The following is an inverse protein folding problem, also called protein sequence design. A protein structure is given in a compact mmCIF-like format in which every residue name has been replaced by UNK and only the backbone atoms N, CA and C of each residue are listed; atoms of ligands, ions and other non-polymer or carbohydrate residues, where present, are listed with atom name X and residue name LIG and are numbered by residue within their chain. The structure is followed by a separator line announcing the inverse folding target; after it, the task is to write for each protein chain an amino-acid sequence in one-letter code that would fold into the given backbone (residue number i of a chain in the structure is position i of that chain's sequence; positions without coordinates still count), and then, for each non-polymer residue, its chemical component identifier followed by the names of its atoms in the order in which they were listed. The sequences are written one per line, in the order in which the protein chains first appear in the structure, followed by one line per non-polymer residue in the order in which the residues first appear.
data_IF_820521287787
#
_entry.id   IF_820521287787
#
_cell.length_a   1.000
_cell.length_b   1.000
_cell.length_c   1.000
_cell.angle_alpha   90.00
_cell.angle_beta   90.00
_cell.angle_gamma   90.00
#
_symmetry.space_group_name_H-M   'P 1'
#
loop_
_entity.id
_entity.type
_entity.pdbx_description
1 polymer ?
#
# COMPACT_ATOMS: atom_id res chain seq x y z
N UNK A 1 -16.36 -18.60 -21.47
CA UNK A 1 -16.26 -17.20 -21.84
C UNK A 1 -16.91 -16.67 -19.96
N UNK A 2 -15.37 -15.81 -19.49
CA UNK A 2 -16.07 -15.44 -18.50
C UNK A 2 -16.74 -14.35 -18.65
N UNK A 3 -17.58 -13.95 -17.52
CA UNK A 3 -18.50 -13.00 -17.74
C UNK A 3 -17.97 -11.77 -17.50
N UNK A 4 -17.65 -10.44 -18.14
CA UNK A 4 -17.17 -9.71 -18.21
C UNK A 4 -18.03 -8.71 -17.20
N UNK A 5 -18.99 -8.70 -16.51
CA UNK A 5 -19.59 -8.60 -15.39
C UNK A 5 -19.37 -8.90 -13.93
N UNK A 6 -18.83 -10.31 -13.84
CA UNK A 6 -18.14 -10.60 -12.61
C UNK A 6 -17.09 -9.29 -12.28
N UNK A 7 -16.47 -9.12 -12.75
CA UNK A 7 -15.38 -8.25 -12.57
C UNK A 7 -15.90 -6.47 -12.41
N UNK A 8 -16.85 -6.45 -12.53
CA UNK A 8 -17.32 -4.76 -12.82
C UNK A 8 -17.31 -4.12 -10.93
N UNK A 9 -16.42 -3.39 -11.02
CA UNK A 9 -16.23 -2.73 -9.75
C UNK A 9 -16.07 -1.13 -9.58
N UNK A 10 -15.93 -0.83 -8.35
CA UNK A 10 -15.28 0.79 -8.35
C UNK A 10 -14.18 0.33 -7.94
N UNK A 11 -13.37 1.73 -8.01
CA UNK A 11 -11.52 2.21 -8.17
C UNK A 11 -11.22 1.26 -6.73
N UNK A 12 -12.12 1.83 -5.49
CA UNK A 12 -11.96 1.55 -3.85
C UNK A 12 -12.31 -0.28 -3.51
N UNK A 13 -12.47 -1.04 -4.61
CA UNK A 13 -13.14 -2.52 -4.28
C UNK A 13 -11.70 -3.18 -4.83
N UNK A 14 -11.55 -3.90 -3.98
CA UNK A 14 -10.48 -5.23 -4.66
C UNK A 14 -11.59 -6.61 -4.70
N UNK A 15 -10.67 -7.04 -5.40
CA UNK A 15 -11.29 -8.74 -5.74
C UNK A 15 -10.56 -9.78 -4.56
N UNK A 16 -11.04 -10.71 -3.93
CA UNK A 16 -10.53 -11.87 -3.13
C UNK A 16 -11.11 -13.03 -3.32
N UNK A 17 -10.41 -14.36 -3.17
CA UNK A 17 -10.74 -15.62 -3.49
C UNK A 17 -11.99 -15.98 -2.21
N UNK A 18 -12.88 -16.71 -2.84
CA UNK A 18 -13.82 -17.18 -2.14
C UNK A 18 -13.46 -19.02 -0.83
N UNK A 19 -14.38 -18.99 -0.17
CA UNK A 19 -13.94 -19.76 0.72
C UNK A 19 -14.11 -21.17 0.01
N UNK A 20 -15.03 -21.60 -1.17
CA UNK A 20 -15.06 -22.66 -1.95
C UNK A 20 -13.83 -22.85 -2.67
N UNK A 21 -13.35 -21.34 -3.79
CA UNK A 21 -12.05 -21.42 -4.58
C UNK A 21 -11.53 -22.05 -3.26
N UNK A 22 -11.00 -21.15 -2.08
CA UNK A 22 -9.41 -21.32 -1.31
C UNK A 22 -9.69 -23.48 -0.95
N UNK A 23 -11.06 -23.54 -1.08
CA UNK A 23 -11.17 -25.08 -0.97
C UNK A 23 -10.73 -26.04 -1.70
N UNK A 24 -11.05 -25.60 -3.05
CA UNK A 24 -10.80 -26.17 -4.24
C UNK A 24 -9.07 -26.50 -4.04
N UNK A 25 -8.48 -25.09 -3.73
CA UNK A 25 -7.14 -24.58 -4.20
C UNK A 25 -6.11 -26.14 -3.02
N UNK A 26 -6.74 -25.64 -1.89
CA UNK A 26 -6.48 -26.90 -1.23
C UNK A 26 -6.54 -27.97 -1.32
N UNK A 27 -7.78 -28.71 -2.17
CA UNK A 27 -7.61 -30.03 -2.73
C UNK A 27 -6.12 -30.36 -3.73
N UNK A 28 -6.30 -29.04 -4.61
CA UNK A 28 -4.95 -29.25 -5.59
C UNK A 28 -3.80 -29.42 -4.86
N UNK A 29 -3.43 -28.58 -3.77
CA UNK A 29 -1.89 -28.35 -3.30
C UNK A 29 -1.93 -29.93 -2.67
N UNK A 30 -2.74 -30.21 -2.08
CA UNK A 30 -2.80 -31.70 -0.94
C UNK A 30 -2.27 -32.79 -2.08
N UNK A 31 -2.81 -33.02 -3.23
CA UNK A 31 -2.59 -33.83 -4.27
C UNK A 31 -1.57 -33.46 -4.88
N UNK A 32 -0.77 -32.72 -4.99
CA UNK A 32 1.23 -32.62 -5.15
C UNK A 32 1.70 -32.84 -4.02
N UNK A 33 1.12 -32.07 -2.79
CA UNK A 33 1.99 -33.03 -1.51
C UNK A 33 2.22 -34.15 -1.15
N UNK A 34 2.46 -35.11 -1.95
CA UNK A 34 2.25 -36.71 -1.48
C UNK A 34 2.57 -36.83 -0.51
N UNK A 35 4.14 -36.54 0.09
CA UNK A 35 4.24 -36.77 1.49
C UNK A 35 3.64 -36.26 2.77
N UNK A 36 3.10 -35.00 2.54
CA UNK A 36 2.74 -34.32 3.43
C UNK A 36 3.52 -33.18 4.26
N UNK A 37 5.07 -33.12 3.26
CA UNK A 37 5.68 -32.23 4.34
C UNK A 37 5.44 -30.75 3.94
N UNK A 38 4.27 -29.79 3.70
CA UNK A 38 4.26 -28.97 3.25
C UNK A 38 5.11 -28.36 2.86
N UNK A 39 5.46 -28.90 1.86
CA UNK A 39 6.28 -28.24 0.70
C UNK A 39 6.48 -28.96 -0.56
N UNK A 40 5.81 -28.35 -1.67
CA UNK A 40 5.65 -28.86 -3.06
C UNK A 40 7.52 -28.37 -3.73
N UNK A 41 8.10 -29.44 -4.01
CA UNK A 41 9.20 -28.71 -4.58
C UNK A 41 8.87 -28.44 -6.01
N UNK A 42 9.99 -27.77 -6.69
CA UNK A 42 10.13 -27.27 -8.27
C UNK A 42 9.47 -28.21 -9.39
N UNK A 43 10.32 -29.43 -8.88
CA UNK A 43 9.61 -30.76 -9.78
C UNK A 43 8.40 -30.67 -9.76
N UNK A 44 7.76 -30.53 -8.58
CA UNK A 44 6.25 -30.89 -8.46
C UNK A 44 5.21 -29.81 -8.88
N UNK A 45 5.58 -28.31 -8.52
CA UNK A 45 5.15 -27.43 -8.87
C UNK A 45 4.24 -27.44 -10.20
N UNK A 46 4.95 -27.62 -11.05
CA UNK A 46 4.65 -28.12 -12.46
C UNK A 46 3.46 -28.89 -12.64
N UNK A 47 2.94 -29.88 -11.55
CA UNK A 47 1.92 -30.45 -11.40
C UNK A 47 0.77 -29.37 -10.74
N UNK A 48 0.78 -28.68 -10.21
CA UNK A 48 -0.07 -27.55 -10.34
C UNK A 48 -0.79 -27.11 -11.30
N UNK A 49 -0.07 -26.90 -12.51
CA UNK A 49 -0.58 -26.59 -13.48
C UNK A 49 -0.48 -27.48 -14.72
N UNK A 50 -0.46 -28.46 -14.73
CA UNK A 50 -0.46 -29.78 -15.38
C UNK A 50 -1.80 -29.55 -16.77
N UNK A 51 -2.73 -29.19 -16.21
CA UNK A 51 -4.16 -29.23 -17.29
C UNK A 51 -4.28 -27.44 -17.80
N UNK A 52 -3.22 -26.48 -17.51
CA UNK A 52 -3.06 -25.45 -18.34
C UNK A 52 -2.20 -25.38 -19.17
N UNK A 53 -1.80 -24.34 -20.02
CA UNK A 53 -1.18 -24.40 -21.34
C UNK A 53 0.22 -24.22 -20.72
N UNK A 54 0.54 -23.16 -19.42
CA UNK A 54 1.38 -22.72 -19.30
C UNK A 54 1.57 -22.53 -17.79
N UNK A 55 2.15 -22.20 -16.48
CA UNK A 55 2.24 -21.55 -15.04
C UNK A 55 1.95 -20.03 -14.82
N UNK A 56 0.98 -19.71 -14.69
CA UNK A 56 1.29 -18.13 -14.20
C UNK A 56 2.07 -17.91 -13.67
N UNK A 57 3.21 -18.26 -12.85
CA UNK A 57 3.62 -17.94 -11.13
C UNK A 57 5.56 -18.37 -12.17
N UNK A 58 5.58 -18.21 -13.19
CA UNK A 58 7.27 -18.40 -13.64
C UNK A 58 7.74 -16.81 -14.33
N UNK A 59 6.71 -15.79 -13.92
CA UNK A 59 7.17 -14.61 -14.74
C UNK A 59 7.23 -13.75 -13.75
N UNK A 60 7.57 -12.21 -13.84
CA UNK A 60 7.14 -11.49 -12.88
C UNK A 60 5.61 -11.08 -13.26
N UNK A 61 4.80 -10.61 -12.21
CA UNK A 61 5.04 -10.02 -10.80
C UNK A 61 5.35 -11.14 -9.69
N UNK A 62 4.97 -13.11 -10.29
CA UNK A 62 4.44 -13.82 -9.64
C UNK A 62 6.01 -14.72 -9.43
N UNK A 63 7.16 -14.74 -9.86
CA UNK A 63 8.19 -15.00 -9.56
C UNK A 63 9.15 -14.33 -8.33
N UNK A 64 9.51 -14.95 -7.58
CA UNK A 64 10.03 -14.84 -6.00
C UNK A 64 8.94 -13.63 -5.45
N UNK A 65 7.38 -13.57 -5.29
CA UNK A 65 7.12 -13.12 -4.70
C UNK A 65 6.37 -13.23 -3.56
N UNK A 66 6.97 -14.82 -3.56
CA UNK A 66 6.49 -15.56 -1.70
C UNK A 66 7.60 -16.47 -1.33
N UNK A 67 7.70 -16.41 0.70
CA UNK A 67 8.44 -17.21 0.44
C UNK A 67 8.58 -18.43 0.12
N UNK A 68 10.18 -19.15 0.24
CA UNK A 68 10.18 -21.04 -0.53
C UNK A 68 10.31 -21.08 0.87
N UNK A 69 10.58 -22.51 0.67
CA UNK A 69 10.20 -23.50 2.23
C UNK A 69 12.50 -23.91 2.23
N UNK A 70 12.42 -23.80 2.79
CA UNK A 70 14.07 -24.46 2.87
C UNK A 70 13.96 -25.30 1.90
N UNK A 71 13.74 -26.42 1.42
CA UNK A 71 14.03 -27.19 0.25
C UNK A 71 13.68 -26.54 -0.90
N UNK A 72 13.36 -25.49 -1.56
CA UNK A 72 13.35 -24.45 -2.66
C UNK A 72 11.70 -24.97 -3.24
N UNK A 73 10.84 -25.05 -2.45
CA UNK A 73 9.63 -25.60 -2.54
C UNK A 73 8.48 -24.38 -2.24
N UNK A 74 7.54 -24.61 -2.41
CA UNK A 74 6.04 -23.53 -1.92
C UNK A 74 5.52 -24.30 -1.06
N UNK A 75 5.70 -23.50 0.61
CA UNK A 75 4.09 -24.07 1.37
C UNK A 75 3.33 -24.01 1.17
N UNK A 76 2.19 -24.60 1.98
CA UNK A 76 0.42 -24.08 1.70
C UNK A 76 0.09 -22.45 1.63
N UNK A 77 0.89 -22.16 2.93
CA UNK A 77 0.58 -20.78 2.82
C UNK A 77 1.29 -19.76 1.96
N UNK A 78 2.30 -20.16 1.14
CA UNK A 78 3.41 -19.45 -0.15
C UNK A 78 2.39 -19.61 -1.41
N UNK A 79 1.82 -21.16 -1.45
CA UNK A 79 0.71 -21.09 -2.26
C UNK A 79 -0.44 -20.77 -2.68
N UNK A 80 -1.36 -20.32 -1.47
CA UNK A 80 -2.03 -19.37 -1.07
C UNK A 80 -2.20 -17.77 -1.30
N UNK A 81 -1.15 -17.64 -0.85
CA UNK A 81 -0.41 -16.17 -1.13
C UNK A 81 -0.24 -15.54 -2.99
N UNK A 82 0.37 -16.60 -3.69
CA UNK A 82 0.19 -16.46 -4.62
C UNK A 82 -0.90 -16.53 -6.09
N UNK A 83 -1.92 -17.19 -5.38
CA UNK A 83 -3.04 -17.12 -5.68
C UNK A 83 -4.09 -15.78 -5.25
N UNK A 84 -3.46 -15.74 -3.93
CA UNK A 84 -4.14 -13.96 -3.38
C UNK A 84 -3.61 -13.07 -3.94
N UNK A 85 -2.27 -13.08 -4.38
CA UNK A 85 -1.71 -11.82 -5.29
C UNK A 85 -1.96 -11.73 -6.46
N UNK A 86 -2.36 -12.96 -7.40
CA UNK A 86 -2.87 -13.56 -8.44
C UNK A 86 -4.36 -12.43 -8.76
N UNK A 87 -5.20 -13.00 -8.02
CA UNK A 87 -6.33 -12.60 -7.79
C UNK A 87 -6.83 -10.98 -7.39
N UNK A 88 -5.65 -10.60 -6.56
CA UNK A 88 -5.66 -8.74 -6.49
C UNK A 88 -5.46 -7.84 -7.68
N UNK A 89 -3.94 -8.45 -8.36
CA UNK A 89 -4.16 -7.97 -9.39
C UNK A 89 -4.45 -8.03 -10.67
N UNK A 90 -5.08 -9.77 -11.00
CA UNK A 90 -5.51 -9.98 -12.06
C UNK A 90 -6.54 -11.06 -11.86
N UNK A 91 -7.33 -10.33 -11.57
CA UNK A 91 -8.94 -11.70 -11.12
C UNK A 91 -9.56 -12.55 -12.40
N UNK A 92 -9.09 -11.75 -13.56
CA UNK A 92 -9.36 -12.81 -14.90
C UNK A 92 -8.66 -13.99 -14.55
N UNK A 93 -7.25 -13.63 -14.95
CA UNK A 93 -5.91 -14.62 -15.07
C UNK A 93 -6.29 -15.45 -14.22
N UNK A 94 -6.76 -14.85 -12.99
CA UNK A 94 -6.79 -16.20 -11.89
C UNK A 94 -8.24 -17.20 -11.48
N UNK A 95 -9.02 -16.99 -12.51
CA UNK A 95 -10.02 -17.34 -12.74
C UNK A 95 -10.24 -18.27 -13.86
N UNK A 96 -9.26 -17.55 -15.23
CA UNK A 96 -9.17 -18.51 -16.05
C UNK A 96 -8.15 -20.02 -15.74
N UNK A 97 -7.18 -19.59 -14.47
CA UNK A 97 -6.58 -20.85 -14.25
C UNK A 97 -7.30 -21.60 -13.33
N UNK A 98 -8.32 -20.82 -12.29
CA UNK A 98 -9.53 -22.23 -11.54
C UNK A 98 -9.85 -23.11 -12.60
N UNK A 99 -10.19 -22.19 -13.76
CA UNK A 99 -11.25 -23.08 -14.65
C UNK A 99 -10.27 -24.10 -15.17
N UNK A 100 -9.10 -24.02 -15.73
CA UNK A 100 -8.03 -25.38 -16.18
C UNK A 100 -7.88 -26.21 -14.95
N UNK A 101 -7.69 -25.76 -13.60
CA UNK A 101 -7.73 -26.71 -12.65
C UNK A 101 -9.17 -27.83 -12.11
N UNK A 102 -9.76 -27.49 -13.03
CA UNK A 102 -11.34 -27.84 -12.46
C UNK A 102 -11.93 -28.02 -11.39
N UNK A 103 -12.00 -26.39 -11.60
CA UNK A 103 -12.93 -25.62 -10.31
C UNK A 103 -14.59 -25.98 -10.90
N UNK A 104 -15.03 -26.88 -9.97
CA UNK A 104 -16.33 -27.46 -10.40
C UNK A 104 -17.63 -26.51 -10.78
N UNK A 105 -17.60 -25.64 -9.46
CA UNK A 105 -19.03 -24.73 -9.73
C UNK A 105 -18.59 -23.83 -10.23
N UNK A 106 -19.55 -22.77 -10.55
CA UNK A 106 -19.33 -21.70 -11.74
C UNK A 106 -18.06 -20.74 -11.36
N UNK A 107 -17.54 -20.37 -12.07
CA UNK A 107 -16.38 -19.36 -12.24
C UNK A 107 -16.77 -18.05 -11.55
N UNK A 108 -18.23 -17.61 -11.76
CA UNK A 108 -17.94 -16.56 -11.01
C UNK A 108 -18.43 -16.47 -9.58
N UNK A 109 -18.28 -17.49 -9.13
CA UNK A 109 -18.62 -17.81 -7.44
C UNK A 109 -16.90 -17.86 -6.78
N UNK A 110 -16.08 -18.42 -7.87
CA UNK A 110 -14.27 -18.14 -6.74
C UNK A 110 -13.64 -16.88 -6.50
N UNK A 111 -14.46 -16.08 -6.99
CA UNK A 111 -14.53 -14.66 -6.60
C UNK A 111 -15.35 -13.90 -5.95
N UNK A 112 -14.70 -13.27 -5.15
CA UNK A 112 -15.68 -12.16 -4.74
C UNK A 112 -15.26 -10.87 -4.63
N UNK A 113 -16.42 -9.35 -4.65
CA UNK A 113 -15.86 -8.37 -4.80
C UNK A 113 -15.58 -7.74 -3.87
N UNK A 114 -15.24 -7.05 -2.91
CA UNK A 114 -15.12 -6.67 -1.64
C UNK A 114 -15.94 -5.51 -1.66
N UNK A 115 -16.67 -5.14 -0.04
CA UNK A 115 -16.87 -3.99 0.05
C UNK A 115 -15.52 -2.58 -0.25
N UNK A 116 -16.21 -1.64 -0.89
CA UNK A 116 -15.52 -0.41 -1.04
C UNK A 116 -15.02 0.33 0.38
N UNK A 117 -13.28 0.48 0.36
CA UNK A 117 -12.85 1.11 1.49
C UNK A 117 -13.52 2.42 2.15
N UNK A 118 -13.98 3.34 1.38
CA UNK A 118 -14.91 4.29 2.22
C UNK A 118 -15.56 4.13 2.98
N UNK A 119 -16.43 2.76 3.15
CA UNK A 119 -17.26 2.87 3.86
C UNK A 119 -16.95 1.88 5.03
N UNK A 120 -15.81 0.90 4.84
CA UNK A 120 -15.18 0.45 5.67
C UNK A 120 -13.88 1.32 6.67
N UNK A 121 -13.58 2.18 6.02
CA UNK A 121 -12.78 3.11 7.11
C UNK A 121 -13.95 4.02 7.61
N UNK A 122 -14.98 4.55 7.38
CA UNK A 122 -16.08 5.53 8.04
C UNK A 122 -16.79 4.49 9.21
N UNK A 123 -16.49 3.15 9.12
CA UNK A 123 -17.10 2.39 10.09
C UNK A 123 -16.00 1.88 11.12
N UNK A 124 -14.72 2.23 10.34
CA UNK A 124 -13.61 1.74 11.49
C UNK A 124 -13.89 -0.02 11.36
N UNK A 125 -13.94 -0.62 10.17
CA UNK A 125 -14.29 -2.00 10.50
C UNK A 125 -13.91 -2.61 9.05
N UNK A 126 -13.06 -3.35 8.60
CA UNK A 126 -12.52 -4.13 7.17
C UNK A 126 -12.57 -5.70 7.64
N UNK A 127 -13.28 -6.61 6.68
CA UNK A 127 -13.87 -8.02 6.99
C UNK A 127 -12.97 -8.43 5.40
N UNK A 128 -11.57 -7.52 4.81
CA UNK A 128 -11.01 -8.02 3.67
C UNK A 128 -9.95 -8.95 4.13
N UNK A 129 -9.58 -10.10 3.61
CA UNK A 129 -8.86 -11.10 3.68
C UNK A 129 -6.93 -10.77 3.33
N UNK A 130 -7.66 -10.18 2.31
CA UNK A 130 -5.76 -9.47 1.75
C UNK A 130 -5.51 -8.02 1.79
N UNK A 131 -4.68 -7.85 2.44
CA UNK A 131 -4.41 -6.05 2.55
C UNK A 131 -2.91 -5.53 1.76
N UNK A 132 -3.19 -4.70 0.68
CA UNK A 132 -2.48 -4.00 -0.09
C UNK A 132 -1.50 -2.74 0.59
N UNK A 133 -0.25 -3.01 1.24
CA UNK A 133 0.48 -2.29 1.31
C UNK A 133 1.79 -1.55 0.27
N UNK A 134 1.93 -0.49 -0.16
CA UNK A 134 2.39 0.61 -1.01
C UNK A 134 3.58 0.78 -0.12
N UNK A 135 4.87 0.60 -0.24
CA UNK A 135 5.99 0.69 0.17
C UNK A 135 6.77 1.98 -0.63
N UNK A 136 6.68 3.18 -0.25
CA UNK A 136 7.07 4.25 -0.61
C UNK A 136 8.33 4.79 0.43
N UNK A 137 9.50 5.57 -0.73
CA UNK A 137 10.68 5.74 -0.23
C UNK A 137 12.34 5.91 -1.24
N UNK A 138 12.93 7.00 -0.63
CA UNK A 138 13.90 6.93 -1.54
C UNK A 138 14.84 5.57 -2.52
N UNK A 139 16.02 6.46 -3.68
CA UNK A 139 16.69 5.14 -3.44
C UNK A 139 17.33 5.11 -2.66
N UNK A 140 17.61 3.69 -2.29
CA UNK A 140 18.92 3.18 -1.70
C UNK A 140 17.91 2.91 0.14
N UNK A 141 16.92 3.41 0.03
CA UNK A 141 16.48 3.39 1.75
C UNK A 141 16.01 1.91 1.88
N UNK A 142 16.06 0.76 1.28
CA UNK A 142 16.09 -0.64 1.63
C UNK A 142 15.05 -1.10 1.66
N UNK A 143 13.73 -0.56 0.85
CA UNK A 143 12.85 -0.87 0.47
C UNK A 143 13.05 -2.23 -0.29
N UNK A 144 13.47 -2.84 -0.91
CA UNK A 144 14.09 -3.79 -1.39
C UNK A 144 14.78 -5.02 -0.63
N UNK A 145 15.57 -4.56 0.79
CA UNK A 145 15.74 -5.57 1.36
C UNK A 145 14.70 -5.48 2.44
N UNK A 146 13.62 -4.60 2.37
CA UNK A 146 12.38 -5.09 3.12
C UNK A 146 11.79 -6.11 2.70
N UNK A 147 11.41 -5.96 1.39
CA UNK A 147 10.19 -6.90 0.75
C UNK A 147 11.01 -7.96 0.85
N UNK A 148 11.91 -8.57 0.40
CA UNK A 148 13.02 -9.68 0.54
C UNK A 148 12.95 -10.63 1.73
N UNK A 149 13.43 -9.61 2.90
CA UNK A 149 13.21 -10.70 4.28
C UNK A 149 12.20 -10.52 4.24
N UNK A 150 10.89 -10.00 3.94
CA UNK A 150 9.38 -10.32 4.36
C UNK A 150 8.89 -11.65 3.81
N UNK A 151 9.52 -11.97 2.77
CA UNK A 151 9.55 -13.60 2.35
C UNK A 151 10.64 -14.28 2.34
N UNK A 152 11.49 -14.08 3.48
CA UNK A 152 12.16 -14.88 4.21
C UNK A 152 13.70 -14.95 3.63
N UNK A 153 13.64 -14.61 2.38
CA UNK A 153 15.43 -14.11 2.05
C UNK A 153 16.86 -13.53 2.92
N UNK A 154 17.23 -14.12 2.23
CA UNK A 154 18.89 -13.70 3.34
C UNK A 154 18.94 -12.27 2.92
N UNK A 155 19.33 -11.62 3.63
CA UNK A 155 19.94 -10.09 2.90
C UNK A 155 20.98 -10.15 2.29
N UNK A 156 20.69 -9.45 1.28
CA UNK A 156 22.18 -9.38 0.15
C UNK A 156 22.38 -7.58 -0.64
N UNK A 157 23.65 -7.31 0.14
CA UNK A 157 23.98 -5.91 -0.63
C UNK A 157 23.96 -5.91 -1.82
N UNK A 158 24.26 -6.74 -2.76
CA UNK A 158 24.60 -6.45 -4.63
C UNK A 158 23.46 -6.98 -5.17
N UNK A 159 22.24 -7.45 -4.39
CA UNK A 159 20.59 -7.97 -4.73
C UNK A 159 19.96 -6.48 -5.00
N UNK A 160 20.26 -5.18 -4.57
CA UNK A 160 19.70 -4.19 -4.53
C UNK A 160 19.24 -3.08 -5.23
N UNK A 161 20.19 -3.73 -6.38
CA UNK A 161 19.83 -2.69 -7.86
C UNK A 161 18.98 -3.07 -8.48
N UNK A 162 18.29 -1.24 -8.55
CA UNK A 162 16.98 -1.18 -8.80
C UNK A 162 16.45 -2.31 -10.61
N UNK A 163 15.78 -2.91 -10.41
CA UNK A 163 15.27 -3.39 -11.55
C UNK A 163 14.18 -2.95 -11.51
N UNK A 164 13.59 -2.48 -13.19
CA UNK A 164 12.54 -1.89 -13.48
C UNK A 164 11.11 -2.56 -13.60
N UNK A 165 11.10 -3.75 -13.16
CA UNK A 165 10.09 -4.51 -13.13
C UNK A 165 9.65 -4.15 -11.95
N UNK A 166 7.79 -4.21 -11.61
CA UNK A 166 6.97 -4.10 -10.40
C UNK A 166 7.66 -5.38 -9.67
N UNK A 167 7.55 -4.89 -8.04
CA UNK A 167 8.10 -5.67 -7.13
C UNK A 167 7.30 -6.02 -6.41
N UNK A 168 6.82 -7.38 -6.32
CA UNK A 168 5.80 -7.69 -4.63
C UNK A 168 6.54 -8.58 -4.16
N UNK A 169 5.69 -8.58 -3.02
CA UNK A 169 6.28 -9.72 -1.43
C UNK A 169 5.10 -9.62 -1.05
N UNK A 170 4.70 -11.15 -1.09
CA UNK A 170 3.40 -11.73 -0.59
C UNK A 170 3.59 -12.87 0.59
N UNK A 171 2.98 -12.77 1.39
CA UNK A 171 3.05 -13.61 2.92
C UNK A 171 2.11 -13.50 4.02
N UNK A 172 1.37 -14.85 4.29
CA UNK A 172 0.51 -15.00 5.56
C UNK A 172 1.27 -14.13 6.54
N UNK A 173 0.17 -13.09 7.33
CA UNK A 173 0.74 -12.78 8.68
C UNK A 173 -0.26 -13.28 9.67
N UNK A 174 0.32 -13.77 11.09
CA UNK A 174 -0.41 -14.29 11.88
C UNK A 174 -0.30 -12.89 12.68
N UNK A 175 -1.34 -12.43 13.48
CA UNK A 175 -1.80 -11.50 14.43
C UNK A 175 -1.51 -12.66 15.94
N UNK A 176 -0.56 -11.32 16.77
CA UNK A 176 -0.06 -11.77 18.04
C UNK A 176 -1.64 -11.31 19.13
N UNK A 177 -1.92 -12.45 19.72
CA UNK A 177 -2.92 -11.50 21.05
C UNK A 177 -4.36 -12.47 20.49
N UNK A 178 -5.37 -11.90 21.77
CA UNK A 178 -6.69 -12.26 21.44
C UNK A 178 -7.38 -12.45 20.38
N UNK A 179 -7.42 -12.26 19.39
CA UNK A 179 -7.78 -12.49 17.93
C UNK A 179 -6.95 -12.96 17.14
N UNK A 180 -5.93 -14.07 17.59
CA UNK A 180 -4.84 -14.64 17.03
C UNK A 180 -5.27 -15.95 15.65
N UNK A 181 -7.04 -16.03 15.93
CA UNK A 181 -7.67 -16.77 14.80
C UNK A 181 -7.55 -16.41 13.33
N UNK A 182 -7.40 -14.86 13.35
CA UNK A 182 -7.61 -14.97 11.78
C UNK A 182 -5.66 -13.94 11.08
N UNK A 183 -5.70 -14.77 10.70
CA UNK A 183 -4.49 -15.14 9.46
C UNK A 183 -5.23 -13.62 8.28
N UNK A 184 -4.02 -13.35 8.29
CA UNK A 184 -4.35 -12.33 6.71
C UNK A 184 -3.03 -12.22 5.82
N UNK A 185 -3.66 -11.93 4.51
CA UNK A 185 -2.46 -12.23 3.32
C UNK A 185 -2.17 -10.81 3.18
N UNK A 186 -1.00 -10.47 3.46
CA UNK A 186 -0.35 -9.41 3.08
C UNK A 186 0.62 -9.38 1.94
N UNK A 187 0.06 -8.10 1.04
CA UNK A 187 0.98 -8.22 -0.07
C UNK A 187 1.58 -6.30 -0.15
N UNK A 188 2.41 -6.37 -0.22
CA UNK A 188 3.81 -5.46 -0.01
C UNK A 188 4.00 -4.82 -1.80
N UNK A 189 3.47 -4.12 -2.01
CA UNK A 189 4.31 -3.16 -3.44
C UNK A 189 5.36 -2.38 -3.35
N UNK A 190 6.48 -2.53 -4.00
CA UNK A 190 7.52 -1.43 -4.36
C UNK A 190 6.98 -0.63 -5.07
N UNK A 191 6.99 0.76 -4.61
CA UNK A 191 6.61 1.77 -5.36
C UNK A 191 8.03 2.33 -5.62
N UNK A 192 8.34 2.28 -7.58
CA UNK A 192 9.55 2.80 -8.14
C UNK A 192 9.08 4.33 -8.00
N UNK A 193 10.55 5.50 -7.59
CA UNK A 193 10.16 6.74 -7.95
C UNK A 193 11.48 6.96 -9.03
N UNK A 194 10.54 7.81 -9.97
CA UNK A 194 11.37 7.95 -10.48
C UNK A 194 12.15 9.75 -10.62
N UNK A 195 13.64 9.53 -11.19
CA UNK A 195 14.36 10.41 -11.10
C UNK A 195 13.93 12.16 -10.90
N UNK A 196 12.53 12.10 -11.76
CA UNK A 196 11.88 13.59 -11.59
C UNK A 196 11.18 14.18 -11.22
N UNK A 197 11.06 13.41 -9.37
CA UNK A 197 9.61 14.48 -8.73
C UNK A 197 8.06 14.50 -9.58
N UNK A 198 7.92 12.70 -9.69
CA UNK A 198 6.63 12.55 -9.59
C UNK A 198 6.70 10.75 -9.53
N UNK A 199 6.17 10.03 -8.71
CA UNK A 199 5.71 8.32 -8.80
C UNK A 199 4.27 8.79 -9.69
N UNK A 200 4.12 8.53 -10.56
CA UNK A 200 2.63 8.20 -11.38
C UNK A 200 2.18 7.23 -10.84
N UNK A 201 1.31 7.24 -9.98
CA UNK A 201 0.38 6.49 -9.63
C UNK A 201 -0.95 6.68 -9.78
N UNK A 202 -2.27 6.35 -10.93
CA UNK A 202 -2.68 6.31 -11.49
C UNK A 202 -4.22 6.40 -10.46
N UNK A 203 -5.04 6.62 -10.13
CA UNK A 203 -6.20 7.18 -9.42
C UNK A 203 -6.56 6.01 -8.79
N UNK A 204 -6.93 5.27 -9.93
CA UNK A 204 -6.97 3.79 -9.50
C UNK A 204 -6.11 2.79 -8.65
N UNK A 205 -4.66 3.24 -8.66
CA UNK A 205 -3.73 2.72 -7.73
C UNK A 205 -3.84 3.18 -6.38
N UNK A 206 -4.18 4.59 -6.37
CA UNK A 206 -4.38 5.18 -4.82
C UNK A 206 -5.37 4.07 -4.31
N UNK A 207 -6.53 4.19 -5.17
CA UNK A 207 -8.02 3.84 -4.73
C UNK A 207 -7.82 2.03 -4.06
N UNK A 208 -6.75 1.48 -4.69
CA UNK A 208 -6.11 -0.05 -4.16
C UNK A 208 -5.28 0.13 -2.79
N UNK A 209 -4.88 1.40 -2.48
CA UNK A 209 -3.98 1.17 -1.30
C UNK A 209 -4.79 0.88 -0.08
N UNK A 210 -4.58 -0.16 0.85
CA UNK A 210 -4.96 -0.41 2.10
C UNK A 210 -4.39 0.66 3.16
N UNK A 211 -3.03 0.46 2.94
CA UNK A 211 -1.80 1.03 4.10
C UNK A 211 -0.53 2.15 3.12
N UNK A 212 -0.04 2.60 3.55
CA UNK A 212 1.18 2.99 2.93
C UNK A 212 2.67 3.35 3.81
N UNK A 213 3.80 3.11 3.64
CA UNK A 213 5.14 2.60 4.65
C UNK A 213 5.69 3.74 3.40
N UNK A 214 6.62 4.67 4.46
CA UNK A 214 7.21 5.55 3.98
C UNK A 214 8.69 4.94 4.76
N UNK A 215 9.45 4.10 3.86
CA UNK A 215 10.92 3.63 4.42
C UNK A 215 11.79 5.14 4.07
N UNK A 216 12.84 5.19 5.48
CA UNK A 216 14.02 5.68 5.23
C UNK A 216 15.32 5.27 5.75
N UNK A 217 16.33 5.80 5.14
CA UNK A 217 17.65 5.19 5.80
C UNK A 217 17.88 6.20 6.96
N UNK A 218 17.98 5.46 8.23
CA UNK A 218 17.79 6.00 9.72
C UNK A 218 19.42 7.05 9.45
N UNK A 219 20.81 6.41 9.18
CA UNK A 219 21.55 7.40 8.80
C UNK A 219 21.63 8.10 8.00
N UNK A 220 21.18 8.08 7.12
CA UNK A 220 20.89 10.00 5.98
C UNK A 220 20.07 10.78 5.69
N UNK A 221 19.94 11.89 6.76
CA UNK A 221 19.41 13.34 6.67
C UNK A 221 18.29 13.54 5.23
N UNK A 222 18.96 13.30 4.35
CA UNK A 222 18.31 13.45 2.83
C UNK A 222 17.43 12.02 2.85
N UNK A 223 17.80 11.43 2.91
CA UNK A 223 16.63 9.82 2.80
C UNK A 223 15.05 10.67 3.73
N UNK A 224 15.57 10.93 4.74
CA UNK A 224 14.69 11.02 5.80
C UNK A 224 13.80 12.35 5.24
N UNK A 225 14.41 13.13 4.74
CA UNK A 225 13.55 14.69 4.21
C UNK A 225 12.57 14.43 2.93
N UNK A 226 13.11 13.28 2.08
CA UNK A 226 12.40 13.24 1.07
C UNK A 226 11.25 12.09 1.21
N UNK A 227 11.20 11.45 2.01
CA UNK A 227 9.90 10.27 2.48
C UNK A 227 9.34 11.02 3.30
N UNK A 228 9.68 12.34 4.22
CA UNK A 228 8.82 13.29 4.38
C UNK A 228 8.04 13.98 2.95
N UNK A 229 8.75 14.63 2.33
CA UNK A 229 7.81 14.74 0.87
C UNK A 229 6.91 14.20 0.32
N UNK A 230 7.51 12.65 0.01
CA UNK A 230 6.53 12.09 -0.71
C UNK A 230 5.87 11.97 0.02
N UNK A 231 5.62 10.98 1.59
CA UNK A 231 4.23 11.28 2.33
C UNK A 231 3.62 12.22 2.25
N UNK A 232 3.74 14.05 1.86
CA UNK A 232 2.93 14.83 2.07
C UNK A 232 2.31 14.72 0.58
N UNK A 233 3.19 14.47 -0.63
CA UNK A 233 2.87 14.50 -1.93
C UNK A 233 1.62 13.16 -2.44
N UNK A 234 2.07 12.23 -1.46
CA UNK A 234 0.98 10.99 -1.68
C UNK A 234 -0.28 11.18 -1.04
N UNK A 235 -0.57 11.87 0.12
CA UNK A 235 -1.25 12.03 0.93
C UNK A 235 -2.23 13.05 0.33
N UNK A 236 -1.69 14.10 -0.35
CA UNK A 236 -2.13 15.22 -1.14
C UNK A 236 -2.95 14.80 -2.31
N UNK A 237 -2.09 14.18 -3.01
CA UNK A 237 -2.76 13.52 -4.14
C UNK A 237 -3.83 12.72 -3.91
N UNK A 238 -3.64 11.54 -2.90
CA UNK A 238 -5.15 10.74 -2.69
C UNK A 238 -5.63 11.30 -2.15
N UNK A 239 -5.58 12.55 -1.21
CA UNK A 239 -6.65 13.52 -0.54
C UNK A 239 -7.57 13.62 -1.92
N UNK A 240 -7.04 14.40 -2.72
CA UNK A 240 -7.24 15.42 -3.69
C UNK A 240 -8.09 14.32 -5.03
N UNK A 241 -7.65 13.15 -5.17
CA UNK A 241 -8.54 12.43 -5.58
C UNK A 241 -9.62 11.37 -5.21
N UNK A 242 -10.15 11.57 -3.30
CA UNK A 242 -11.26 11.73 -2.78
C UNK A 242 -10.64 9.93 -1.81
N UNK A 243 -9.60 10.09 -1.95
CA UNK A 243 -9.10 8.78 -0.88
C UNK A 243 -8.34 9.02 0.15
N UNK A 244 -8.47 8.37 1.01
CA UNK A 244 -7.70 8.30 2.31
C UNK A 244 -7.42 7.00 2.96
N UNK A 245 -5.88 6.82 3.32
CA UNK A 245 -5.29 5.58 3.92
C UNK A 245 -3.98 5.79 5.00
N UNK A 246 -4.23 5.24 5.64
CA UNK A 246 -3.01 5.32 6.57
C UNK A 246 -1.70 5.28 6.01
N UNK A 247 -1.02 6.21 6.79
CA UNK A 247 0.76 6.44 6.54
C UNK A 247 1.49 5.91 7.65
N UNK A 248 2.58 5.54 7.64
CA UNK A 248 3.59 4.88 8.37
C UNK A 248 4.97 4.75 8.23
N UNK A 249 5.59 5.76 9.11
CA UNK A 249 7.11 6.07 8.58
C UNK A 249 7.96 5.06 8.91
N UNK A 250 8.95 4.78 8.02
CA UNK A 250 9.67 3.32 8.64
C UNK A 250 11.28 4.04 8.74
N UNK A 251 11.93 3.93 9.53
CA UNK A 251 13.44 4.48 9.59
C UNK A 251 14.27 2.50 9.53
N UNK A 252 14.95 2.56 8.55
CA UNK A 252 15.08 1.33 7.90
C UNK A 252 16.82 1.50 8.09
N UNK A 253 17.69 0.40 8.15
CA UNK A 253 19.33 0.39 8.38
C UNK A 253 19.69 0.79 10.33
N UNK A 254 18.89 0.63 10.97
CA UNK A 254 19.18 0.61 12.41
C UNK A 254 20.67 0.28 12.79
N UNK A 255 21.03 -0.63 11.99
CA UNK A 255 22.38 -1.02 12.34
C UNK A 255 23.60 -0.23 11.71
N UNK A 256 23.05 0.72 11.17
CA UNK A 256 24.24 2.12 10.97
C UNK A 256 23.79 3.37 12.00
N UNK A 257 24.71 3.71 12.58
CA UNK A 257 24.49 4.94 13.49
C UNK A 257 23.84 6.17 13.16
N UNK A 258 22.79 6.70 13.49
CA UNK A 258 21.52 7.30 13.12
C UNK A 258 22.20 8.79 12.67
N UNK A 259 21.89 9.59 11.71
CA UNK A 259 22.41 10.79 11.16
C UNK A 259 21.83 11.60 12.83
N UNK A 260 22.60 12.95 12.79
CA UNK A 260 22.29 13.79 13.86
C UNK A 260 21.03 14.23 13.93
N UNK A 261 20.00 14.30 15.28
CA UNK A 261 18.76 14.72 15.45
C UNK A 261 18.04 13.80 14.69
N UNK A 262 18.45 12.81 14.75
CA UNK A 262 17.13 12.01 13.90
C UNK A 262 16.14 11.49 14.70
N UNK A 263 15.86 11.60 16.42
CA UNK A 263 14.96 11.32 16.79
C UNK A 263 14.04 12.60 17.37
N UNK A 264 14.67 13.84 17.38
CA UNK A 264 14.35 14.52 17.59
C UNK A 264 13.15 15.47 16.35
N UNK A 265 14.12 15.36 15.25
CA UNK A 265 13.55 16.06 14.18
C UNK A 265 11.75 14.79 13.82
N UNK A 266 12.57 13.69 13.93
CA UNK A 266 11.48 12.17 13.72
C UNK A 266 10.48 12.57 14.14
N UNK A 267 10.15 12.48 15.95
CA UNK A 267 9.06 12.73 16.27
C UNK A 267 8.34 14.52 16.55
N UNK A 268 9.03 15.26 16.33
CA UNK A 268 8.15 16.60 15.87
C UNK A 268 7.54 16.59 14.78
N UNK A 269 8.08 16.41 13.36
CA UNK A 269 7.27 16.25 12.11
C UNK A 269 6.72 15.04 12.26
N UNK A 270 6.39 13.97 12.63
CA UNK A 270 5.66 13.28 12.91
C UNK A 270 4.21 13.52 13.79
N UNK A 271 4.09 14.04 14.67
CA UNK A 271 3.90 14.50 15.52
C UNK A 271 2.76 16.09 15.39
N UNK A 272 3.55 16.79 13.97
CA UNK A 272 2.99 17.87 13.26
C UNK A 272 1.93 17.31 12.04
N UNK A 273 2.56 15.98 11.64
CA UNK A 273 1.94 15.84 10.31
C UNK A 273 0.66 14.63 11.48
N UNK A 274 0.70 14.51 12.49
CA UNK A 274 -0.59 13.45 13.08
C UNK A 274 -0.25 12.39 12.86
N UNK A 275 0.98 11.90 12.63
CA UNK A 275 1.35 10.16 12.35
C UNK A 275 2.02 9.18 13.77
N UNK A 276 1.92 8.15 13.78
CA UNK A 276 2.83 7.58 14.98
C UNK A 276 4.75 7.76 14.56
N UNK A 277 5.22 8.12 15.99
CA UNK A 277 6.66 7.87 15.77
C UNK A 277 7.54 6.89 14.37
N UNK A 278 8.37 6.49 13.76
CA UNK A 278 9.18 5.91 12.80
C UNK A 278 9.47 5.09 13.63
N UNK A 279 8.68 3.40 12.78
CA UNK A 279 9.40 2.38 13.05
C UNK A 279 10.24 1.75 12.75
N UNK A 280 11.08 1.23 13.63
CA UNK A 280 12.72 0.70 13.55
C UNK A 280 12.80 -0.38 12.92
N UNK A 281 14.13 -0.22 12.19
CA UNK A 281 14.13 -1.51 11.34
C UNK A 281 15.05 -2.15 10.92
N UNK A 282 15.80 -3.53 10.90
CA UNK A 282 17.20 -3.38 10.69
C UNK A 282 16.97 -4.86 9.85
N UNK A 283 17.11 -4.67 8.36
CA UNK A 283 17.07 -5.75 7.35
C UNK A 283 18.01 -6.59 7.27
N UNK A 284 19.30 -6.13 7.47
CA UNK A 284 20.66 -6.77 7.70
C UNK A 284 20.56 -7.47 9.04
N UNK A 285 20.23 -7.32 10.32
CA UNK A 285 20.15 -7.85 11.49
C UNK A 285 18.96 -8.82 11.32
N UNK A 286 17.90 -8.62 10.56
CA UNK A 286 16.52 -9.43 10.20
C UNK A 286 15.45 -8.73 11.81
N UNK A 287 15.77 -7.64 12.13
CA UNK A 287 15.18 -7.41 13.10
C UNK A 287 13.62 -6.31 12.57
N UNK A 288 12.74 -6.73 12.80
CA UNK A 288 11.44 -6.15 12.31
C UNK A 288 10.62 -6.40 13.22
N UNK A 289 10.66 -6.41 14.71
CA UNK A 289 9.81 -6.10 15.40
C UNK A 289 8.43 -6.79 15.12
N UNK A 290 7.55 -5.89 15.51
CA UNK A 290 6.04 -5.83 14.93
C UNK A 290 5.60 -5.47 13.65
N UNK A 291 6.49 -4.87 12.71
CA UNK A 291 6.00 -4.24 11.93
C UNK A 291 5.03 -4.46 10.81
N UNK A 292 5.18 -5.81 10.66
CA UNK A 292 4.03 -6.25 9.84
C UNK A 292 2.70 -6.38 10.64
N UNK A 293 2.25 -6.94 12.17
CA UNK A 293 1.31 -6.89 12.61
C UNK A 293 0.70 -5.25 12.65
N UNK A 294 1.72 -4.03 12.42
CA UNK A 294 1.02 -2.75 13.13
C UNK A 294 0.50 -2.43 11.50
N UNK A 295 1.13 -2.68 10.43
CA UNK A 295 0.79 -2.60 8.88
C UNK A 295 -0.49 -2.91 8.80
N UNK A 296 -1.05 -4.32 9.58
CA UNK A 296 -2.21 -4.91 9.20
C UNK A 296 -3.06 -4.28 10.11
N UNK A 297 -2.93 -3.82 11.52
CA UNK A 297 -3.39 -3.16 12.45
C UNK A 297 -3.95 -1.48 11.88
N UNK A 298 -2.97 -0.82 11.11
CA UNK A 298 -3.73 -0.12 10.55
C UNK A 298 -4.45 0.20 9.46
N UNK A 299 -4.47 -1.02 8.63
CA UNK A 299 -5.24 -1.56 8.00
C UNK A 299 -6.62 -1.53 7.98
N UNK A 300 -6.79 -2.21 9.39
CA UNK A 300 -7.94 -2.38 9.88
C UNK A 300 -8.73 -1.09 10.59
N UNK A 301 -7.56 -0.10 11.21
CA UNK A 301 -8.58 0.39 11.90
C UNK A 301 -7.74 2.18 11.16
N UNK A 302 -8.27 2.63 9.87
CA UNK A 302 -7.09 3.49 9.30
C UNK A 302 -7.64 5.04 10.22
N UNK A 303 -8.47 5.16 10.55
CA UNK A 303 -9.02 6.20 11.66
C UNK A 303 -7.76 6.70 12.28
N UNK A 304 -6.57 6.04 12.61
CA UNK A 304 -5.61 6.28 13.41
C UNK A 304 -4.21 6.81 13.16
N UNK A 305 -4.34 6.66 12.31
CA UNK A 305 -2.81 6.80 11.13
C UNK A 305 -2.94 7.21 9.78
N UNK A 306 -4.47 8.65 9.94
CA UNK A 306 -4.73 9.13 8.37
C UNK A 306 -3.72 9.95 8.50
N UNK A 307 -2.67 10.85 8.00
CA UNK A 307 -1.97 12.17 7.92
C UNK A 307 -3.21 13.04 7.93
N UNK A 308 -2.65 14.21 8.65
CA UNK A 308 -3.66 15.30 8.80
C UNK A 308 -3.07 16.82 8.21
N UNK A 309 -2.74 16.36 6.65
CA UNK A 309 -2.18 17.51 5.99
C UNK A 309 -3.35 18.04 5.19
N UNK A 310 -3.12 19.49 5.26
CA UNK A 310 -4.69 20.63 4.95
C UNK A 310 -4.94 20.34 3.14
N UNK A 311 -5.17 19.66 2.32
CA UNK A 311 -5.04 20.07 0.89
C UNK A 311 -4.87 21.19 0.62
N UNK A 312 -4.17 21.10 -0.63
CA UNK A 312 -3.56 22.25 -1.30
C UNK A 312 -4.80 23.15 -1.95
N UNK A 313 -6.70 22.45 -2.16
CA UNK A 313 -6.83 23.29 -3.07
C UNK A 313 -8.19 23.80 -1.52
N UNK A 314 -7.50 23.27 -0.23
CA UNK A 314 -8.52 23.94 1.16
C UNK A 314 -7.24 25.23 1.03
N UNK A 315 -5.51 25.06 0.93
CA UNK A 315 -5.10 26.53 1.07
C UNK A 315 -5.05 27.23 0.17
N UNK A 316 -5.51 27.05 -1.49
CA UNK A 316 -5.80 27.93 -2.14
C UNK A 316 -7.71 28.76 -2.33
N UNK A 317 -8.13 27.71 -1.57
CA UNK A 317 -9.52 28.38 -0.97
C UNK A 317 -9.36 29.41 0.13
N UNK A 318 -9.25 29.17 1.30
CA UNK A 318 -8.25 29.89 2.10
C UNK A 318 -7.65 31.39 1.70
N UNK A 319 -6.56 31.17 1.41
CA UNK A 319 -5.96 32.23 0.57
C UNK A 319 -7.19 33.63 -0.04
N UNK A 320 -7.66 32.64 -1.15
CA UNK A 320 -8.71 33.65 -2.43
C UNK A 320 -9.51 34.10 -0.89
N UNK A 321 -10.36 33.16 0.54
CA UNK A 321 -11.07 33.89 1.29
C UNK A 321 -10.39 35.32 2.22
N UNK A 322 -9.40 34.80 2.38
CA UNK A 322 -8.21 35.93 2.99
C UNK A 322 -7.67 37.16 1.82
N UNK A 323 -7.56 36.41 0.53
CA UNK A 323 -7.73 38.41 -0.07
C UNK A 323 -8.88 38.78 -0.20
N UNK A 324 -9.99 37.85 -0.35
CA UNK A 324 -11.20 38.52 -0.71
C UNK A 324 -11.97 39.72 0.77
N UNK A 325 -11.10 38.75 1.94
CA UNK A 325 -11.28 39.97 3.40
C UNK A 325 -10.24 40.72 3.36
N UNK A 326 -9.46 40.84 2.48
CA UNK A 326 -8.17 42.14 2.39
C UNK A 326 -8.80 43.27 1.42
N UNK A 327 -9.59 42.92 0.63
CA UNK A 327 -10.12 43.91 -0.14
C UNK A 327 -11.47 44.61 0.53
N UNK A 328 -12.22 44.48 1.10
CA UNK A 328 -13.52 44.68 1.84
C UNK A 328 -13.05 45.64 2.98
N UNK A 329 -11.95 46.09 3.50
CA UNK A 329 -12.33 47.35 4.46
C UNK A 329 -11.07 48.28 3.85
N UNK A 330 -11.37 48.06 2.50
CA UNK A 330 -10.06 49.46 1.93
C UNK A 330 -10.92 50.51 1.51
N UNK A 331 -11.96 50.30 1.38
CA UNK A 331 -13.18 51.25 0.36
C UNK A 331 -14.39 52.48 0.71
N UNK A 332 -13.91 52.71 1.89
CA UNK A 332 -15.14 53.20 2.68
C UNK A 332 -14.59 54.80 3.39
N UNK A 333 -13.50 55.15 2.90
CA UNK A 333 -12.59 56.33 3.46
C UNK A 333 -12.25 57.19 2.52
N UNK A 334 -12.38 57.04 1.34
CA UNK A 334 -12.22 58.62 0.36
C UNK A 334 -13.13 58.73 -0.77
N UNK A 335 -14.33 59.40 -0.45
CA UNK A 335 -15.70 59.56 -1.38
C UNK A 335 -16.24 60.61 -1.01
N UNK A 336 -16.17 60.97 0.46
CA UNK A 336 -17.38 62.05 1.20
C UNK A 336 -16.65 63.05 1.40
N UNK A 337 -15.21 63.33 1.13
CA UNK A 337 -14.41 64.72 0.97
C UNK A 337 -14.73 65.95 -0.12
N UNK A 338 -14.92 65.47 -0.94
CA UNK A 338 -14.92 65.99 -2.88
C UNK A 338 -16.13 66.21 -3.72
N UNK A 339 -17.46 66.06 -2.76
CA UNK A 339 -18.76 66.45 -3.02
C UNK A 339 -19.26 67.89 -2.15
N UNK A 340 -18.41 68.06 -0.89
CA UNK A 340 -18.83 69.38 -0.30
C UNK A 340 -18.04 70.56 -0.65
N UNK A 341 -17.37 70.67 -1.73
CA UNK A 341 -16.44 71.93 -2.46
C UNK A 341 -16.79 71.62 -4.00
N UNK A 342 -17.96 71.38 -4.05
CA UNK A 342 -18.68 71.54 -5.80
C UNK A 342 -19.95 72.07 -5.38
N UNK A 343 -20.18 72.36 -4.25
CA UNK A 343 -21.50 72.76 -3.93
C UNK A 343 -21.21 74.52 -3.12
N UNK A 344 -20.42 75.06 -3.12
CA UNK A 344 -20.03 75.99 -2.84
C UNK A 344 -19.91 77.71 -3.72
N UNK A 345 -20.12 76.92 -4.96
CA UNK A 345 -19.78 77.75 -5.90
C UNK A 345 -20.71 78.31 -7.40
N UNK A 346 -21.87 77.54 -7.16
CA UNK A 346 -23.03 78.00 -7.41
C UNK A 346 -24.49 78.56 -6.80
N UNK A 347 -24.54 79.89 -6.00
CA UNK A 347 -25.51 80.98 -5.53
C UNK A 347 -24.87 81.78 -5.15
N UNK A 348 -25.41 83.44 -5.67
CA UNK A 348 -25.04 83.79 -4.55
C UNK A 348 -24.05 84.53 -3.53
#
# INVERSE_FOLDING_TARGET
MIPYSSFKRKPDQSVELTNDAIGHLTKVYMFCDKNNDNNVGPNETKYFFQTAPDSPWNEAPYNNATEETKNGGLSYESYLSLWSLMTLIDPARSLEYLIYLGFENDPSSAIRVTRRRVLDRKEQKSERKVVQCFVFGPKNAGKSALLNRFIGRSYNDENNNGSTEERYAVNTVDKSGVHAHKKKILVMKEIQILEENAFILSNEALASCDVAIFVYDSSDESSWKRAIDLLAEVATTSKDAGFKFPCLMVASKTDLDPFPMANEESTRVTEEIGIEDPIQISSKLGEFGKLFEIILAAAEHPHMSIPNIESEKKRRCKLIKKSLMIVGTASLVVGLASIRLYAARKQC
#
